data_IF_923106470192
#
_entry.id   IF_923106470192
#
_cell.length_a   1.000
_cell.length_b   1.000
_cell.length_c   1.000
_cell.angle_alpha   90.00
_cell.angle_beta   90.00
_cell.angle_gamma   90.00
#
_symmetry.space_group_name_H-M   'P 1'
#
loop_
_entity.id
_entity.type
_entity.pdbx_description
1 polymer ?
#
# COMPACT_ATOMS: atom_id res chain seq x y z
N UNK A 1 -53.95 -36.54 48.50
CA UNK A 1 -54.14 -35.98 47.87
C UNK A 1 -53.07 -35.01 47.11
N UNK A 2 -53.28 -35.62 45.31
CA UNK A 2 -52.39 -35.13 44.58
C UNK A 2 -52.28 -33.74 44.38
N UNK A 3 -50.99 -33.39 44.55
CA UNK A 3 -50.52 -32.02 44.08
C UNK A 3 -50.56 -32.14 42.52
N UNK A 4 -50.84 -30.63 41.80
CA UNK A 4 -50.86 -30.45 40.47
C UNK A 4 -49.79 -29.69 40.12
N UNK A 5 -48.56 -30.31 39.38
CA UNK A 5 -47.22 -29.83 39.11
C UNK A 5 -48.15 -28.69 37.77
N UNK A 6 -47.83 -26.90 38.31
CA UNK A 6 -48.31 -26.13 37.14
C UNK A 6 -46.87 -25.89 36.10
N UNK A 7 -46.76 -26.47 35.02
CA UNK A 7 -45.60 -26.33 33.90
C UNK A 7 -45.71 -24.48 33.71
N UNK A 8 -45.23 -23.66 34.22
CA UNK A 8 -45.22 -22.36 33.28
C UNK A 8 -45.02 -22.52 31.91
N UNK A 9 -45.73 -22.09 31.09
CA UNK A 9 -45.48 -22.09 29.35
C UNK A 9 -44.88 -21.14 28.76
N UNK A 10 -43.91 -20.29 29.45
CA UNK A 10 -43.09 -19.14 29.51
C UNK A 10 -41.51 -19.47 29.12
N UNK A 11 -40.82 -20.52 28.37
CA UNK A 11 -39.80 -20.79 28.14
C UNK A 11 -40.04 -21.46 26.36
N UNK A 12 -40.83 -20.72 25.52
CA UNK A 12 -40.88 -20.79 24.32
C UNK A 12 -40.54 -19.68 23.66
N UNK A 13 -40.72 -18.58 23.51
CA UNK A 13 -40.53 -17.46 22.68
C UNK A 13 -39.62 -16.45 22.14
N UNK A 14 -38.30 -16.83 23.40
CA UNK A 14 -36.91 -16.08 23.23
C UNK A 14 -35.79 -17.51 21.62
N UNK A 15 -36.98 -17.86 20.92
CA UNK A 15 -36.25 -18.57 20.22
C UNK A 15 -36.87 -17.94 18.65
N UNK A 16 -37.69 -17.25 18.54
CA UNK A 16 -37.92 -16.49 17.00
C UNK A 16 -37.57 -14.74 16.85
N UNK A 17 -36.49 -14.45 17.66
CA UNK A 17 -35.59 -13.01 16.99
C UNK A 17 -34.39 -13.41 16.58
N UNK A 18 -34.00 -14.23 16.29
CA UNK A 18 -32.73 -14.56 15.53
C UNK A 18 -32.49 -15.79 14.28
N UNK A 19 -33.82 -15.43 13.63
CA UNK A 19 -33.76 -16.36 12.44
C UNK A 19 -33.83 -15.25 11.26
N UNK A 20 -34.00 -13.81 11.13
CA UNK A 20 -34.53 -13.34 10.48
C UNK A 20 -33.14 -12.16 9.84
N UNK A 21 -31.62 -12.49 10.10
CA UNK A 21 -30.77 -11.43 10.30
C UNK A 21 -29.51 -12.33 9.13
N UNK A 22 -29.84 -13.07 8.48
CA UNK A 22 -29.11 -13.75 7.51
C UNK A 22 -28.98 -14.01 6.19
N UNK A 23 -29.79 -12.92 5.66
CA UNK A 23 -30.06 -12.56 4.20
C UNK A 23 -30.02 -11.97 3.71
N UNK A 24 -29.22 -11.02 4.09
CA UNK A 24 -28.52 -9.79 3.48
C UNK A 24 -27.08 -9.64 3.32
N UNK A 25 -26.26 -10.59 3.07
CA UNK A 25 -25.03 -10.14 2.13
C UNK A 25 -25.10 -9.82 1.31
N UNK A 26 -25.61 -8.51 0.78
CA UNK A 26 -24.90 -7.90 -0.60
C UNK A 26 -23.68 -8.69 -0.61
N UNK A 27 -23.36 -8.58 -2.20
CA UNK A 27 -21.46 -9.00 -2.42
C UNK A 27 -20.98 -7.47 -2.27
N UNK A 28 -20.46 -7.95 -1.24
CA UNK A 28 -19.31 -6.39 -1.57
C UNK A 28 -18.60 -6.24 -2.86
N UNK A 29 -19.18 -5.41 -3.25
CA UNK A 29 -19.01 -5.03 -4.46
C UNK A 29 -17.29 -4.24 -4.21
N UNK A 30 -15.84 -5.39 -4.43
CA UNK A 30 -15.16 -4.35 -4.42
C UNK A 30 -15.04 -3.05 -5.12
N UNK A 31 -14.39 -2.10 -5.21
CA UNK A 31 -14.20 -0.38 -6.12
C UNK A 31 -13.04 -1.11 -7.08
N UNK A 32 -13.18 -2.02 -8.48
CA UNK A 32 -12.74 -2.61 -9.35
C UNK A 32 -12.17 -1.14 -9.98
N UNK A 33 -11.06 -0.11 -9.38
CA UNK A 33 -10.47 0.96 -10.16
C UNK A 33 -10.72 0.83 -11.37
N UNK A 34 -11.56 1.62 -12.55
CA UNK A 34 -11.26 1.58 -13.61
C UNK A 34 -10.20 2.33 -14.84
N UNK A 35 -9.15 2.28 -14.32
CA UNK A 35 -8.34 3.02 -14.46
C UNK A 35 -7.74 1.92 -15.10
N UNK A 36 -7.11 2.31 -16.32
CA UNK A 36 -6.35 0.98 -16.90
C UNK A 36 -4.48 1.26 -16.31
N UNK A 37 -4.59 0.07 -15.64
CA UNK A 37 -3.02 -0.39 -15.30
C UNK A 37 -2.03 -0.32 -16.04
N UNK A 38 -1.46 0.95 -16.27
CA UNK A 38 -0.50 0.63 -16.94
C UNK A 38 -0.24 1.99 -18.13
N UNK A 39 -0.92 2.86 -18.17
CA UNK A 39 -0.70 4.07 -19.25
C UNK A 39 -1.06 4.92 -18.81
N UNK A 40 -1.50 5.14 -17.10
CA UNK A 40 -1.60 6.82 -16.57
C UNK A 40 -0.18 7.50 -16.40
N UNK A 41 -0.21 8.56 -16.85
CA UNK A 41 0.96 9.86 -17.10
C UNK A 41 0.50 10.48 -16.09
N UNK A 42 1.80 11.19 -14.98
CA UNK A 42 1.73 11.64 -13.63
C UNK A 42 0.79 13.13 -14.63
N UNK A 43 0.38 14.31 -13.44
CA UNK A 43 -0.14 15.29 -14.27
C UNK A 43 -0.06 16.06 -12.72
N UNK A 44 -0.14 17.69 -12.60
CA UNK A 44 -0.11 18.07 -11.14
C UNK A 44 -1.28 17.78 -10.25
N UNK A 45 -2.12 17.50 -10.81
CA UNK A 45 -3.67 17.33 -10.20
C UNK A 45 -4.07 15.60 -9.76
N UNK A 46 -3.31 14.86 -10.48
CA UNK A 46 -2.83 13.25 -10.03
C UNK A 46 -1.96 12.75 -9.04
N UNK A 47 -1.06 13.25 -9.80
CA UNK A 47 0.58 12.77 -9.14
C UNK A 47 0.68 12.70 -7.17
N UNK A 48 1.04 12.02 -7.36
CA UNK A 48 1.60 11.51 -5.68
C UNK A 48 3.15 11.20 -5.78
N UNK A 49 4.09 11.85 -4.91
CA UNK A 49 5.38 11.85 -4.49
C UNK A 49 5.10 10.21 -3.60
N UNK A 50 6.13 9.21 -4.06
CA UNK A 50 6.48 8.40 -3.40
C UNK A 50 7.95 8.18 -2.96
N UNK A 51 8.20 8.49 -1.90
CA UNK A 51 9.00 8.02 -0.89
C UNK A 51 9.74 6.05 -0.74
N UNK A 52 10.30 5.62 -1.49
CA UNK A 52 10.66 3.91 -0.74
C UNK A 52 11.93 4.25 -0.36
N UNK A 53 12.47 3.89 0.91
CA UNK A 53 13.60 3.21 1.63
C UNK A 53 13.82 1.68 1.35
N UNK A 54 14.95 1.28 0.73
CA UNK A 54 15.39 0.33 0.17
C UNK A 54 16.74 0.14 1.27
N UNK A 55 16.30 -0.53 2.78
CA UNK A 55 16.90 -0.60 3.48
C UNK A 55 18.58 -1.89 3.33
N UNK A 56 19.48 -1.54 3.50
CA UNK A 56 20.60 -2.25 3.65
C UNK A 56 20.04 -3.98 4.34
N UNK A 57 20.69 -4.85 4.36
CA UNK A 57 20.68 -5.89 4.92
C UNK A 57 21.70 -6.39 5.12
N UNK A 58 22.94 -5.57 6.02
CA UNK A 58 24.03 -5.47 7.04
C UNK A 58 24.05 -6.90 7.11
N UNK A 59 23.61 -8.01 7.91
CA UNK A 59 24.08 -9.35 7.42
C UNK A 59 24.66 -9.99 6.97
N UNK A 60 24.78 -9.37 5.40
CA UNK A 60 24.74 -10.45 4.68
C UNK A 60 26.01 -9.41 3.63
N UNK A 61 27.44 -10.35 2.81
CA UNK A 61 27.60 -9.46 1.82
C UNK A 61 27.08 -8.79 0.55
N UNK A 62 27.96 -7.38 0.46
CA UNK A 62 26.92 -6.86 -0.77
C UNK A 62 26.98 -7.76 -2.04
N UNK A 63 28.24 -8.41 -2.25
CA UNK A 63 28.35 -9.30 -3.41
C UNK A 63 27.05 -10.01 -3.41
N UNK A 64 26.59 -10.77 -2.39
CA UNK A 64 25.36 -11.80 -2.40
C UNK A 64 24.03 -11.00 -2.79
N UNK A 65 23.97 -9.67 -2.33
CA UNK A 65 22.83 -8.87 -2.60
C UNK A 65 22.93 -8.46 -3.56
N UNK A 66 23.92 -8.12 -4.27
CA UNK A 66 23.95 -7.37 -6.11
C UNK A 66 23.73 -8.34 -6.80
N UNK A 67 24.22 -9.84 -6.38
CA UNK A 67 23.60 -11.06 -7.55
C UNK A 67 22.39 -11.24 -6.92
N UNK A 68 21.83 -11.56 -5.88
CA UNK A 68 20.75 -11.39 -6.13
C UNK A 68 19.88 -10.41 -6.42
N UNK A 69 20.14 -9.17 -6.69
CA UNK A 69 19.38 -8.43 -7.10
C UNK A 69 19.39 -8.64 -8.81
N UNK A 70 20.46 -8.39 -9.22
CA UNK A 70 20.94 -8.98 -10.80
C UNK A 70 19.94 -10.56 -11.37
N UNK A 71 19.57 -11.44 -10.63
CA UNK A 71 19.42 -12.33 -11.03
C UNK A 71 17.45 -12.19 -11.04
N UNK A 72 17.35 -11.08 -9.67
CA UNK A 72 16.13 -10.94 -9.66
C UNK A 72 15.17 -9.80 -11.11
N UNK A 73 16.37 -9.00 -11.44
CA UNK A 73 16.29 -7.94 -12.71
C UNK A 73 15.69 -6.86 -11.88
N UNK A 74 15.92 -6.42 -10.98
CA UNK A 74 15.69 -5.49 -10.23
C UNK A 74 16.33 -4.07 -10.91
N UNK A 75 17.22 -3.76 -11.60
CA UNK A 75 17.65 -2.50 -12.69
C UNK A 75 17.04 -2.55 -14.10
N UNK A 76 16.29 -3.66 -14.20
CA UNK A 76 15.72 -3.36 -15.78
C UNK A 76 13.89 -3.64 -15.61
N UNK A 77 13.43 -3.96 -14.12
CA UNK A 77 12.53 -3.39 -14.36
C UNK A 77 11.67 -2.39 -13.51
N UNK A 78 12.78 -1.79 -12.75
CA UNK A 78 12.60 -1.22 -11.37
C UNK A 78 13.22 0.32 -11.80
N UNK A 79 12.58 1.97 -12.08
CA UNK A 79 10.97 1.84 -12.00
C UNK A 79 10.30 0.94 -13.15
N UNK A 80 8.98 1.09 -13.11
CA UNK A 80 8.00 0.58 -14.32
C UNK A 80 8.08 1.64 -15.34
N UNK A 81 7.64 1.75 -16.96
CA UNK A 81 7.57 2.76 -17.45
C UNK A 81 6.14 3.31 -17.42
N UNK A 82 7.04 5.19 -17.47
CA UNK A 82 6.30 6.07 -17.57
C UNK A 82 5.94 6.74 -15.83
N UNK A 83 6.97 5.48 -14.59
CA UNK A 83 7.23 6.31 -13.44
C UNK A 83 8.48 7.01 -13.53
N UNK A 84 8.34 8.28 -13.11
CA UNK A 84 9.33 9.59 -13.02
C UNK A 84 10.10 8.99 -11.57
N UNK A 85 11.39 9.05 -11.72
CA UNK A 85 12.47 9.02 -10.64
C UNK A 85 12.73 10.92 -10.13
N UNK A 86 12.32 10.89 -9.31
CA UNK A 86 12.62 12.14 -8.88
C UNK A 86 14.01 12.58 -8.26
N UNK A 87 14.24 11.81 -7.41
CA UNK A 87 15.73 11.69 -6.71
C UNK A 87 16.05 9.92 -6.62
N UNK A 88 17.19 9.73 -6.48
CA UNK A 88 18.06 8.37 -5.97
C UNK A 88 19.06 8.34 -5.40
N UNK A 89 19.05 7.94 -4.29
CA UNK A 89 20.47 8.58 -3.13
C UNK A 89 20.86 7.13 -2.82
N UNK A 90 21.94 7.32 -2.23
CA UNK A 90 22.78 6.01 -1.31
C UNK A 90 22.37 6.58 -0.19
N UNK A 91 22.29 6.76 0.87
CA UNK A 91 22.19 7.20 2.28
C UNK A 91 23.09 6.26 3.02
N UNK A 92 24.18 6.86 3.58
CA UNK A 92 25.21 5.70 4.49
C UNK A 92 24.52 5.00 5.61
N UNK A 93 24.40 3.48 6.08
CA UNK A 93 23.68 3.07 6.87
C UNK A 93 22.42 3.20 7.08
N UNK A 94 21.66 3.64 5.84
CA UNK A 94 20.14 3.07 5.65
C UNK A 94 20.60 1.98 4.44
N UNK A 95 20.62 2.66 3.50
CA UNK A 95 20.29 2.05 2.20
C UNK A 95 20.19 2.98 1.14
N UNK A 96 19.19 2.61 -0.01
CA UNK A 96 18.67 3.53 -0.81
C UNK A 96 17.58 4.18 -1.06
N UNK A 97 17.75 5.28 -1.17
CA UNK A 97 16.28 6.08 -0.85
C UNK A 97 16.05 6.75 -2.52
N UNK A 98 14.80 5.95 -2.58
CA UNK A 98 14.29 6.88 -4.43
C UNK A 98 12.29 7.15 -3.83
N UNK A 99 12.63 8.34 -4.21
CA UNK A 99 11.88 9.49 -4.69
C UNK A 99 11.27 9.52 -6.34
N UNK A 100 9.67 8.84 -5.84
CA UNK A 100 8.98 8.47 -7.31
C UNK A 100 7.85 9.87 -7.32
N UNK A 101 7.85 10.05 -8.73
CA UNK A 101 6.29 10.68 -9.11
C UNK A 101 5.59 10.03 -10.22
N UNK A 102 4.18 9.61 -9.51
CA UNK A 102 3.38 8.93 -10.12
C UNK A 102 2.00 9.09 -9.72
N UNK A 103 0.88 8.55 -10.77
CA UNK A 103 -0.56 8.84 -10.29
C UNK A 103 -0.94 7.67 -9.64
N UNK A 104 -1.71 8.32 -8.49
CA UNK A 104 -2.24 7.21 -7.26
C UNK A 104 -2.58 5.92 -8.29
N UNK A 105 -3.42 5.74 -9.40
CA UNK A 105 -3.64 4.16 -9.76
C UNK A 105 -2.52 3.50 -10.15
N UNK A 106 -1.77 4.17 -10.61
CA UNK A 106 -0.35 2.72 -10.49
C UNK A 106 0.40 2.62 -9.50
N UNK A 107 -0.31 3.23 -8.23
CA UNK A 107 0.77 2.78 -6.93
C UNK A 107 0.48 0.93 -6.71
N UNK A 108 -0.07 0.30 -7.21
CA UNK A 108 -0.04 -1.48 -7.63
C UNK A 108 1.09 -2.13 -8.39
N UNK A 109 1.26 -1.85 -9.17
CA UNK A 109 2.24 -1.98 -10.48
C UNK A 109 3.67 -1.47 -9.83
N UNK A 110 4.17 -0.18 -9.30
CA UNK A 110 5.58 0.16 -8.89
C UNK A 110 5.38 -0.93 -6.93
N UNK A 111 4.65 -1.57 -6.50
CA UNK A 111 4.96 -2.01 -5.27
C UNK A 111 4.91 -3.80 -6.19
N UNK A 112 4.09 -3.53 -6.89
CA UNK A 112 4.60 -5.19 -7.35
C UNK A 112 5.87 -5.34 -8.02
N UNK A 113 6.88 -4.39 -8.83
CA UNK A 113 7.89 -4.59 -8.94
C UNK A 113 8.97 -4.44 -8.20
N UNK A 114 8.28 -3.84 -6.97
CA UNK A 114 9.35 -3.85 -5.84
C UNK A 114 9.66 -5.29 -4.81
N UNK A 115 8.05 -5.95 -4.82
CA UNK A 115 8.26 -7.09 -4.42
C UNK A 115 9.00 -8.18 -5.13
N UNK A 116 8.49 -7.94 -6.49
CA UNK A 116 9.27 -9.55 -8.00
C UNK A 116 10.93 -8.98 -7.44
N UNK A 117 11.13 -7.89 -7.31
CA UNK A 117 12.55 -7.93 -7.51
C UNK A 117 13.36 -7.51 -6.53
N UNK A 118 13.04 -6.33 -5.53
CA UNK A 118 13.85 -5.81 -4.75
C UNK A 118 13.97 -6.77 -3.23
N UNK A 119 12.71 -7.39 -2.89
CA UNK A 119 12.20 -8.30 -1.52
C UNK A 119 13.31 -9.49 -1.59
N UNK A 120 14.02 -9.19 -0.57
CA UNK A 120 14.87 -10.01 0.24
C UNK A 120 16.23 -9.56 -0.04
N UNK A 121 16.48 -8.92 -0.66
CA UNK A 121 17.76 -7.55 -0.97
C UNK A 121 17.63 -6.63 -0.29
N UNK A 122 17.05 -6.06 -0.33
CA UNK A 122 16.23 -5.00 0.81
C UNK A 122 15.48 -5.28 1.73
N UNK A 123 15.47 -4.18 2.58
CA UNK A 123 13.87 -4.65 3.51
C UNK A 123 13.10 -2.78 2.88
N UNK A 124 12.31 -3.08 2.73
CA UNK A 124 11.48 -2.08 1.96
C UNK A 124 10.47 -1.54 2.54
N UNK A 125 10.72 -0.29 3.03
CA UNK A 125 9.50 0.90 3.51
C UNK A 125 8.64 2.07 2.23
N UNK A 126 7.58 2.08 2.65
CA UNK A 126 6.97 2.98 1.88
C UNK A 126 6.20 4.32 2.16
N UNK A 127 6.74 5.03 1.54
CA UNK A 127 5.91 6.66 2.57
C UNK A 127 5.30 7.19 0.99
N UNK A 128 4.10 7.19 0.83
CA UNK A 128 3.48 8.11 -0.18
C UNK A 128 3.10 9.55 0.29
N UNK A 129 3.30 10.50 -0.15
CA UNK A 129 3.35 12.16 -0.08
C UNK A 129 2.54 12.80 -1.10
N UNK A 130 2.51 14.04 -0.86
CA UNK A 130 2.07 15.37 -1.76
C UNK A 130 3.11 16.26 -1.74
N UNK A 131 3.31 17.15 -2.86
CA UNK A 131 4.36 18.32 -2.93
C UNK A 131 3.98 19.33 -2.20
N UNK A 132 4.14 19.48 -1.06
CA UNK A 132 3.75 21.34 -0.48
C UNK A 132 5.34 21.55 -0.54
N UNK A 133 5.79 21.70 -1.39
CA UNK A 133 6.96 23.09 -1.58
C UNK A 133 6.59 24.35 -1.50
N UNK A 134 5.83 24.39 -3.47
CA UNK A 134 5.32 25.24 -3.33
C UNK A 134 4.02 26.55 -2.56
N UNK A 135 3.38 25.81 -1.70
CA UNK A 135 3.13 26.42 -0.51
C UNK A 135 3.38 26.94 0.49
N UNK A 136 4.60 25.79 1.35
CA UNK A 136 5.05 26.47 2.20
C UNK A 136 6.01 27.65 1.60
N UNK A 137 6.61 27.83 0.45
CA UNK A 137 7.74 28.77 0.24
C UNK A 137 6.78 30.03 -0.20
N UNK A 138 5.11 30.29 -0.68
CA UNK A 138 4.60 31.38 -0.57
C UNK A 138 4.16 31.57 1.06
N UNK A 139 3.66 31.00 1.81
CA UNK A 139 3.51 31.27 3.26
C UNK A 139 5.14 31.94 3.60
N UNK A 140 6.35 31.37 3.49
CA UNK A 140 7.59 31.98 4.14
C UNK A 140 7.46 33.34 3.67
N UNK A 141 7.29 33.57 2.11
CA UNK A 141 7.30 35.18 1.80
C UNK A 141 6.32 36.00 2.57
N UNK A 142 5.15 35.52 2.98
CA UNK A 142 4.00 36.18 3.26
C UNK A 142 4.05 36.77 4.57
N UNK A 143 5.07 35.65 5.11
CA UNK A 143 5.80 36.36 6.99
C UNK A 143 6.70 36.55 6.90
N UNK A 144 6.83 37.54 6.27
CA UNK A 144 8.27 38.66 6.25
C UNK A 144 7.71 39.64 5.61
#
# INVERSE_FOLDING_TARGET
>A
MTAARFFPIRTLVIAAALAGAATGSAPAVGQTSTVPAGSAAATPDNAILLTVFQKHDQSRPLAELNAQLAKQGFYKAFPPPGVEVVSWTVTMGIGQIVVLRLPASRLREVNRVLEDTAWGAYRTEFYPTYDYKAIALGERERGR
#
